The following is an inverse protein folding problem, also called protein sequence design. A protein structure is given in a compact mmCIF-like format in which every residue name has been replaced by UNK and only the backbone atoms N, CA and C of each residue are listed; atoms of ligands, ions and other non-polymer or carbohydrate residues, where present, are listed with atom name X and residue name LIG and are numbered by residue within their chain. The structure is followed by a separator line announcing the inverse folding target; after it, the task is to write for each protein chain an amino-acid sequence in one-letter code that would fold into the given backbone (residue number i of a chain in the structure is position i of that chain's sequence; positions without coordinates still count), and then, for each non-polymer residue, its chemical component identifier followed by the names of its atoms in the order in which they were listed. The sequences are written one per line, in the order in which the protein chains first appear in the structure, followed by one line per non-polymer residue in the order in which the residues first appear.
data_IF_408053484693
#
_entry.id   IF_408053484693
#
_cell.length_a   1.000
_cell.length_b   1.000
_cell.length_c   1.000
_cell.angle_alpha   90.00
_cell.angle_beta   90.00
_cell.angle_gamma   90.00
#
_symmetry.space_group_name_H-M   'P 1'
#
loop_
_entity.id
_entity.type
_entity.pdbx_description
1 polymer ?
#
# COMPACT_ATOMS: atom_id res chain seq x y z
N UNK A 1 -19.61 5.78 10.32
CA UNK A 1 -19.41 5.06 9.63
C UNK A 1 -17.77 4.76 8.50
N UNK A 2 -17.62 3.47 8.37
CA UNK A 2 -15.99 3.86 7.74
C UNK A 2 -16.55 2.87 5.71
N UNK A 3 -15.76 3.08 4.91
CA UNK A 3 -15.93 2.28 3.74
C UNK A 3 -14.71 1.42 3.87
N UNK A 4 -14.94 0.46 3.58
CA UNK A 4 -13.22 -0.73 3.08
C UNK A 4 -13.07 -0.24 1.75
N UNK A 5 -12.14 -0.01 1.05
CA UNK A 5 -11.45 0.65 -0.09
C UNK A 5 -10.28 0.00 -0.48
N UNK A 6 -10.17 -1.06 -1.89
CA UNK A 6 -9.31 -1.43 -2.48
C UNK A 6 -8.58 -0.90 -3.42
N UNK A 7 -7.26 -1.01 -3.55
CA UNK A 7 -6.95 -0.20 -4.93
C UNK A 7 -6.04 -1.52 -5.42
N UNK A 8 -5.52 -1.69 -6.74
CA UNK A 8 -4.58 -3.01 -7.23
C UNK A 8 -4.00 -1.57 -8.51
N UNK A 9 -2.22 -2.31 -8.17
CA UNK A 9 -1.66 -1.84 -9.22
C UNK A 9 -0.83 -3.15 -9.68
N UNK A 10 -1.02 -3.39 -11.00
CA UNK A 10 -0.54 -4.26 -11.59
C UNK A 10 0.58 -4.19 -12.72
N UNK A 11 1.23 -4.85 -13.01
CA UNK A 11 2.57 -4.33 -13.77
C UNK A 11 2.98 -5.58 -14.42
N UNK A 12 2.82 -5.86 -15.97
CA UNK A 12 3.43 -7.34 -16.62
C UNK A 12 4.79 -7.16 -16.62
N UNK A 13 5.72 -6.28 -16.00
CA UNK A 13 7.42 -6.53 -15.91
C UNK A 13 7.93 -7.29 -14.93
N UNK A 14 9.19 -7.50 -14.55
CA UNK A 14 10.02 -8.15 -13.44
C UNK A 14 9.13 -7.77 -12.34
N UNK A 15 9.88 -9.38 -11.67
CA UNK A 15 9.46 -9.12 -9.87
C UNK A 15 9.70 -8.24 -9.25
N UNK A 16 9.13 -7.29 -8.28
CA UNK A 16 10.51 -6.84 -7.27
C UNK A 16 11.22 -7.45 -6.23
N UNK A 17 12.34 -6.82 -6.45
CA UNK A 17 13.60 -7.62 -5.92
C UNK A 17 13.07 -8.05 -4.15
N UNK A 18 13.56 -9.32 -3.66
CA UNK A 18 12.78 -9.86 -2.71
C UNK A 18 13.28 -9.12 -1.17
N UNK A 19 14.26 -8.33 -1.52
CA UNK A 19 15.20 -7.33 -0.91
C UNK A 19 14.39 -6.18 -0.61
N UNK A 20 13.90 -5.63 -1.46
CA UNK A 20 13.10 -4.77 -1.43
C UNK A 20 11.60 -4.88 -0.51
N UNK A 21 11.04 -5.96 -1.06
CA UNK A 21 10.07 -6.58 -0.20
C UNK A 21 10.17 -6.91 1.33
N UNK A 22 11.22 -7.50 1.74
CA UNK A 22 11.50 -7.26 3.13
C UNK A 22 11.49 -5.66 3.51
N UNK A 23 12.49 -5.03 3.08
CA UNK A 23 12.61 -3.95 3.64
C UNK A 23 11.11 -2.89 3.92
N UNK A 24 10.17 -3.14 2.84
CA UNK A 24 9.04 -2.81 2.82
C UNK A 24 7.92 -3.10 3.73
N UNK A 25 7.99 -4.31 4.18
CA UNK A 25 7.69 -5.08 5.35
C UNK A 25 7.99 -4.90 6.83
N UNK A 26 8.82 -4.18 6.54
CA UNK A 26 10.05 -3.99 7.82
C UNK A 26 10.40 -4.76 8.54
N UNK A 27 11.31 -6.04 7.81
CA UNK A 27 12.16 -6.62 7.93
C UNK A 27 13.24 -6.42 8.43
N UNK A 28 13.89 -5.33 8.02
CA UNK A 28 15.39 -4.29 8.16
C UNK A 28 14.99 -3.21 8.84
N UNK A 29 16.07 -2.75 9.21
CA UNK A 29 15.95 -1.61 10.73
C UNK A 29 15.80 -0.24 9.98
N UNK A 30 16.56 -0.45 9.00
CA UNK A 30 16.80 0.92 8.09
C UNK A 30 16.40 0.11 6.43
N UNK A 31 15.81 0.95 5.74
CA UNK A 31 15.43 0.71 4.18
C UNK A 31 16.73 1.40 3.29
N UNK A 32 16.97 1.00 2.36
CA UNK A 32 17.90 1.55 1.36
C UNK A 32 17.25 2.65 0.41
N UNK A 33 18.04 3.17 -0.48
CA UNK A 33 17.76 4.88 -0.87
C UNK A 33 16.83 4.16 -2.25
N UNK A 34 16.98 2.50 -2.56
CA UNK A 34 15.83 2.53 -3.68
C UNK A 34 15.13 1.52 -2.98
N UNK A 35 14.89 0.98 -1.55
CA UNK A 35 13.82 0.54 -0.97
C UNK A 35 12.55 1.33 -0.13
N UNK A 36 13.70 2.48 -0.04
CA UNK A 36 13.11 3.43 0.70
C UNK A 36 11.18 4.07 0.73
N UNK A 37 11.25 4.27 -0.99
CA UNK A 37 9.99 4.59 -1.51
C UNK A 37 8.83 3.45 -1.07
N UNK A 38 9.28 2.49 -0.89
CA UNK A 38 8.41 1.30 -1.20
C UNK A 38 7.74 1.13 0.60
N UNK A 39 8.42 1.72 1.09
CA UNK A 39 8.65 1.21 2.99
C UNK A 39 7.57 2.96 3.71
N UNK A 40 7.70 3.92 2.53
CA UNK A 40 7.13 5.02 3.06
C UNK A 40 5.66 4.69 3.24
N UNK A 41 5.35 4.07 1.45
CA UNK A 41 4.24 4.03 0.68
C UNK A 41 3.19 2.83 1.69
N UNK A 42 3.96 2.23 2.18
CA UNK A 42 2.70 1.19 3.60
C UNK A 42 3.16 1.63 4.87
N UNK A 43 3.45 2.51 5.10
CA UNK A 43 3.98 3.81 6.16
C UNK A 43 2.32 4.56 6.67
N UNK A 44 2.19 4.81 4.98
CA UNK A 44 1.37 6.31 4.79
C UNK A 44 -0.02 5.09 4.95
N UNK A 45 0.02 3.76 4.26
CA UNK A 45 -1.58 3.09 4.44
C UNK A 45 -1.76 2.55 6.12
N UNK A 46 -0.95 2.52 7.00
CA UNK A 46 -0.97 1.97 7.91
C UNK A 46 -2.12 2.54 9.25
N UNK A 47 -1.36 3.91 8.84
CA UNK A 47 -2.84 4.94 9.84
C UNK A 47 -4.16 5.00 9.69
N UNK A 48 -4.46 4.26 7.99
CA UNK A 48 -5.86 4.69 7.71
C UNK A 48 -6.46 2.88 7.72
N UNK A 49 -5.52 2.30 9.19
CA UNK A 49 -6.29 1.30 9.01
C UNK A 49 -5.87 -0.12 8.25
N UNK A 50 -4.86 0.35 7.45
CA UNK A 50 -4.96 -0.10 6.15
C UNK A 50 -3.82 -1.01 5.99
N UNK A 51 -3.66 -2.09 4.58
CA UNK A 51 -2.73 -2.84 4.94
C UNK A 51 -2.52 -3.13 3.16
N UNK A 52 -0.99 -3.43 2.70
CA UNK A 52 -0.61 -3.40 1.42
C UNK A 52 0.58 -5.02 1.40
N UNK A 53 -0.26 -5.69 0.10
CA UNK A 53 -0.20 -7.06 -0.17
C UNK A 53 0.41 -6.94 -1.39
N UNK A 54 1.72 -7.82 -1.66
CA UNK A 54 2.27 -7.93 -2.55
C UNK A 54 2.05 -9.34 -3.17
N UNK A 55 1.10 -9.63 -4.34
CA UNK A 55 0.60 -10.48 -5.10
C UNK A 55 1.87 -10.75 -6.50
N UNK A 56 2.64 -12.18 -6.89
CA UNK A 56 3.15 -12.73 -7.92
C UNK A 56 2.18 -13.67 -8.57
N UNK A 57 1.87 -13.80 -9.59
CA UNK A 57 1.84 -14.68 -10.54
C UNK A 57 2.68 -14.68 -11.70
N UNK A 58 2.80 -16.20 -12.26
CA UNK A 58 3.45 -16.41 -13.41
C UNK A 58 3.76 -15.68 -14.56
N UNK A 59 3.02 -13.98 -14.56
CA UNK A 59 3.11 -13.35 -15.76
C UNK A 59 2.79 -12.01 -14.89
N UNK A 60 2.55 -11.90 -13.62
CA UNK A 60 2.62 -10.32 -13.47
C UNK A 60 2.21 -10.03 -12.03
N UNK A 61 3.20 -8.70 -11.61
CA UNK A 61 3.53 -8.11 -10.23
C UNK A 61 2.25 -8.08 -9.59
N UNK A 62 1.31 -7.65 -8.61
CA UNK A 62 0.42 -7.25 -8.49
C UNK A 62 0.29 -6.45 -6.60
N UNK A 63 0.80 -5.14 -6.19
CA UNK A 63 0.46 -4.81 -5.19
C UNK A 63 -1.37 -4.50 -5.07
N UNK A 64 -1.85 -4.82 -3.93
CA UNK A 64 -3.14 -4.76 -3.45
C UNK A 64 -3.22 -3.77 -2.15
N UNK A 65 -3.62 -2.88 -1.95
CA UNK A 65 -3.25 -1.76 -1.10
C UNK A 65 -4.85 -1.98 -0.36
N UNK A 66 -5.20 -2.33 0.62
CA UNK A 66 -6.81 -1.59 1.56
C UNK A 66 -6.61 -1.04 2.42
N UNK A 67 -7.71 0.07 2.34
CA UNK A 67 -7.73 1.22 3.63
C UNK A 67 -9.24 1.59 3.96
N UNK A 68 -9.26 1.67 5.13
CA UNK A 68 -10.64 2.13 6.50
C UNK A 68 -10.68 3.07 5.72
N UNK A 69 -11.73 4.44 5.52
CA UNK A 69 -12.05 5.39 5.19
C UNK A 69 -12.98 5.73 5.89
N UNK A 70 -12.48 6.97 6.84
CA UNK A 70 -13.86 7.33 7.80
C UNK A 70 -15.34 8.13 6.53
N UNK A 71 -16.49 7.73 6.33
CA UNK A 71 -17.24 8.76 5.70
C UNK A 71 -17.10 9.96 5.77
N UNK A 72 -16.78 10.82 4.63
CA UNK A 72 -17.53 12.27 4.77
C UNK A 72 -18.58 12.62 5.38
N UNK A 73 -19.00 12.90 6.52
CA UNK A 73 -20.97 12.90 6.59
C UNK A 73 -20.87 15.08 6.22
N UNK A 74 -21.26 15.04 4.57
CA UNK A 74 -21.46 16.21 4.05
C UNK A 74 -22.69 16.92 4.72
N UNK A 75 -22.75 16.98 6.16
CA UNK A 75 -23.90 17.88 6.85
C UNK A 75 -23.45 19.27 6.52
N UNK A 76 -24.13 19.75 5.24
CA UNK A 76 -23.97 20.67 4.75
C UNK A 76 -23.95 22.14 5.67
N UNK A 77 -23.29 22.98 5.14
CA UNK A 77 -23.39 24.77 5.41
C UNK A 77 -22.18 25.19 4.47
N UNK A 78 -22.68 25.53 2.99
CA UNK A 78 -22.00 27.11 2.32
C UNK A 78 -23.66 27.80 2.15
N UNK A 79 -24.07 28.36 2.97
CA UNK A 79 -24.91 29.46 3.13
C UNK A 79 -24.20 30.76 2.78
#
# INVERSE_FOLDING_TARGET
MTLSCGCRISHSGGRVPEELLNEMFGSEPEASDEGISLLISRKLVKPMNGDVQYLRDSARSTFIISVELAIANTTGART
#
